data_IF_918706048108
#
_entry.id   IF_918706048108
#
_cell.length_a   1.000
_cell.length_b   1.000
_cell.length_c   1.000
_cell.angle_alpha   90.00
_cell.angle_beta   90.00
_cell.angle_gamma   90.00
#
_symmetry.space_group_name_H-M   'P 1'
#
loop_
_entity.id
_entity.type
_entity.pdbx_description
1 polymer ?
#
# COMPACT_ATOMS: atom_id res chain seq x y z
N UNK A 1 -5.43 -18.12 12.01
CA UNK A 1 -6.10 -17.28 11.27
C UNK A 1 -5.70 -16.38 9.75
N UNK A 2 -6.69 -17.32 9.06
CA UNK A 2 -6.54 -17.23 7.74
C UNK A 2 -5.57 -15.78 7.05
N UNK A 3 -5.06 -15.99 6.79
CA UNK A 3 -3.84 -14.56 6.72
C UNK A 3 -4.20 -13.53 5.03
N UNK A 4 -5.16 -14.93 4.28
CA UNK A 4 -5.96 -13.90 3.30
C UNK A 4 -6.99 -13.36 3.23
N UNK A 5 -7.34 -13.02 4.67
CA UNK A 5 -8.30 -11.99 4.95
C UNK A 5 -7.92 -10.65 5.96
N UNK A 6 -6.86 -10.22 6.41
CA UNK A 6 -6.15 -9.39 6.95
C UNK A 6 -6.22 -7.97 5.74
N UNK A 7 -7.02 -7.05 6.19
CA UNK A 7 -7.33 -5.86 5.45
C UNK A 7 -6.42 -5.05 6.41
N UNK A 8 -5.44 -3.65 5.92
CA UNK A 8 -4.51 -2.96 6.35
C UNK A 8 -5.13 -1.76 5.70
N UNK A 9 -5.36 -0.71 6.26
CA UNK A 9 -5.69 0.76 5.69
C UNK A 9 -4.20 0.82 5.25
N UNK A 10 -4.30 1.93 4.34
CA UNK A 10 -2.96 2.59 4.29
C UNK A 10 -2.02 3.65 5.23
N UNK A 11 -3.29 4.50 6.14
CA UNK A 11 -3.01 4.84 6.92
C UNK A 11 -2.12 4.27 8.75
N UNK A 12 -2.93 3.06 8.93
CA UNK A 12 -2.07 1.63 9.58
C UNK A 12 -1.15 1.52 8.89
N UNK A 13 -0.77 0.98 7.61
CA UNK A 13 0.51 0.94 7.29
C UNK A 13 1.46 2.09 7.17
N UNK A 14 1.38 3.42 7.23
CA UNK A 14 2.05 4.23 7.17
C UNK A 14 2.81 4.96 5.48
N UNK A 15 1.78 4.60 4.78
CA UNK A 15 1.39 4.80 3.25
C UNK A 15 0.78 5.74 2.95
N UNK A 16 0.95 6.33 1.93
CA UNK A 16 0.07 7.43 1.06
C UNK A 16 0.37 6.95 -0.43
N UNK A 17 -1.11 6.75 -1.05
CA UNK A 17 -1.57 6.18 -2.62
C UNK A 17 -1.56 7.45 -2.80
N UNK A 18 -0.72 7.36 -4.69
CA UNK A 18 -0.23 8.50 -5.31
C UNK A 18 -1.07 7.75 -6.46
N UNK A 19 -1.22 8.49 -7.72
CA UNK A 19 -1.07 8.49 -9.34
C UNK A 19 0.11 8.11 -10.21
N UNK A 20 0.39 6.58 -10.28
CA UNK A 20 1.72 6.78 -11.28
C UNK A 20 1.61 7.69 -12.02
N UNK A 21 0.93 8.12 -12.73
CA UNK A 21 1.31 9.46 -13.91
C UNK A 21 1.82 10.10 -13.46
N UNK A 22 1.64 10.69 -12.42
CA UNK A 22 1.53 11.96 -11.95
C UNK A 22 2.23 12.19 -10.74
N UNK A 23 2.65 11.07 -10.16
CA UNK A 23 3.08 11.01 -8.51
C UNK A 23 2.30 12.27 -7.59
N UNK A 24 1.36 12.28 -8.06
CA UNK A 24 0.43 13.34 -6.85
C UNK A 24 -0.31 12.40 -5.78
N UNK A 25 -0.60 12.59 -4.39
CA UNK A 25 -1.14 11.94 -3.71
C UNK A 25 -2.88 12.25 -4.04
N UNK A 26 -3.54 10.75 -4.01
CA UNK A 26 -4.63 10.31 -4.13
C UNK A 26 -5.35 11.23 -2.94
N UNK A 27 -6.26 12.32 -3.81
CA UNK A 27 -7.62 13.08 -2.61
C UNK A 27 -8.61 11.73 -2.35
N UNK A 28 -9.18 11.09 -3.22
CA UNK A 28 -9.86 10.30 -2.80
C UNK A 28 -9.79 8.63 -3.10
N UNK A 29 -8.61 8.05 -2.92
CA UNK A 29 -8.47 6.65 -3.77
C UNK A 29 -9.76 5.88 -3.52
N UNK A 30 -9.89 5.24 -4.22
CA UNK A 30 -11.47 4.10 -4.09
C UNK A 30 -11.34 3.17 -3.36
N UNK A 31 -10.22 2.30 -2.88
CA UNK A 31 -10.00 1.61 -2.02
C UNK A 31 -8.94 2.34 -0.57
N UNK A 32 -8.52 2.12 0.29
CA UNK A 32 -8.25 2.84 1.40
C UNK A 32 -7.84 1.85 2.36
N UNK A 33 -7.57 0.27 1.71
CA UNK A 33 -7.30 -0.88 2.48
C UNK A 33 -6.11 -1.88 1.84
N UNK A 34 -5.37 -2.47 2.07
CA UNK A 34 -4.40 -3.12 0.99
C UNK A 34 -4.96 -4.90 1.74
N UNK A 35 -4.84 -5.80 0.93
CA UNK A 35 -4.66 -7.09 1.07
C UNK A 35 -3.20 -7.11 0.00
N UNK A 36 -2.97 -8.37 0.86
CA UNK A 36 -1.17 -8.91 -0.10
C UNK A 36 -1.64 -9.15 -1.44
N UNK A 37 -2.75 -9.77 -1.76
CA UNK A 37 -2.91 -10.30 -3.34
C UNK A 37 -3.65 -9.33 -4.28
N UNK A 38 -3.95 -8.61 -3.47
CA UNK A 38 -4.29 -6.91 -4.02
C UNK A 38 -3.45 -5.97 -4.65
N UNK A 39 -1.95 -5.73 -3.99
CA UNK A 39 -1.16 -5.43 -4.06
C UNK A 39 -0.34 -4.95 -5.60
N UNK A 40 -0.10 -6.35 -6.06
CA UNK A 40 0.27 -6.40 -7.57
C UNK A 40 -0.60 -5.63 -8.31
N UNK A 41 -2.36 -5.40 -8.03
CA UNK A 41 -3.77 -5.66 -9.00
C UNK A 41 -3.26 -3.94 -8.74
N UNK A 42 -2.84 -2.92 -7.53
CA UNK A 42 -3.16 -1.77 -7.68
C UNK A 42 -1.77 -0.53 -8.27
N UNK A 43 -0.81 -1.75 -9.02
CA UNK A 43 0.83 -1.31 -9.34
C UNK A 43 0.57 -1.36 -11.06
N UNK A 44 0.04 -2.61 -11.23
CA UNK A 44 -0.27 -2.67 -12.45
C UNK A 44 -0.94 -2.62 -13.44
N UNK A 45 -2.54 -2.69 -12.51
CA UNK A 45 -3.69 -2.68 -13.76
C UNK A 45 -4.31 -0.97 -12.97
N UNK A 46 -4.14 -0.72 -11.75
CA UNK A 46 -5.20 0.14 -11.22
C UNK A 46 -3.99 2.16 -11.42
N UNK A 47 -2.73 1.50 -11.68
CA UNK A 47 -1.63 2.80 -11.62
C UNK A 47 -1.45 3.92 -10.20
N UNK A 48 -1.68 3.04 -9.13
CA UNK A 48 -1.08 3.56 -8.06
C UNK A 48 0.21 3.04 -7.87
N UNK A 49 0.74 3.80 -6.91
CA UNK A 49 2.10 3.23 -6.44
C UNK A 49 2.09 4.41 -5.09
N UNK A 50 2.83 3.73 -4.16
CA UNK A 50 2.92 4.16 -2.72
C UNK A 50 3.98 4.86 -2.17
N UNK A 51 3.54 5.99 -1.38
CA UNK A 51 5.31 6.42 -0.33
C UNK A 51 4.81 6.69 0.96
N UNK A 52 6.20 6.91 1.64
CA UNK A 52 5.85 6.63 2.78
C UNK A 52 5.25 8.39 3.34
N UNK A 53 4.42 8.03 4.44
CA UNK A 53 3.76 9.06 5.15
C UNK A 53 4.98 10.07 5.50
N UNK A 54 5.89 9.79 5.85
CA UNK A 54 6.35 10.37 6.96
C UNK A 54 8.09 10.82 5.61
N UNK A 55 8.41 10.39 4.86
CA UNK A 55 8.80 10.73 3.82
C UNK A 55 8.22 10.75 2.16
N UNK A 56 7.93 11.78 1.80
CA UNK A 56 7.15 11.95 0.76
C UNK A 56 8.28 11.56 -0.51
N UNK A 57 9.23 11.80 -0.59
CA UNK A 57 10.32 11.38 -1.53
C UNK A 57 10.84 9.49 -1.78
N UNK A 58 10.27 9.01 -0.79
CA UNK A 58 10.36 7.44 -0.40
C UNK A 58 8.93 6.69 -1.10
N UNK A 59 9.39 6.40 -2.11
CA UNK A 59 8.19 5.48 -3.29
C UNK A 59 8.45 3.90 -2.60
N UNK A 60 7.55 2.59 -2.46
CA UNK A 60 8.07 1.78 -2.39
C UNK A 60 7.53 0.95 -3.70
N UNK A 61 8.61 0.00 -3.89
CA UNK A 61 8.40 -1.00 -4.97
C UNK A 61 7.09 -1.52 -4.71
N UNK A 62 6.52 -2.79 -5.52
CA UNK A 62 5.46 -3.32 -5.25
C UNK A 62 5.88 -4.39 -4.70
N UNK A 63 7.25 -4.98 -4.18
CA UNK A 63 7.93 -5.76 -3.25
C UNK A 63 8.18 -5.50 -2.17
N UNK A 64 8.47 -4.41 -2.04
CA UNK A 64 8.89 -3.35 -0.61
C UNK A 64 7.39 -2.97 0.07
N UNK A 65 6.61 -3.14 -0.71
CA UNK A 65 4.54 -2.89 -0.26
C UNK A 65 4.37 -4.11 0.43
N UNK A 66 4.89 -5.20 -0.49
CA UNK A 66 4.36 -6.28 0.25
C UNK A 66 5.23 -6.74 1.81
N UNK A 67 6.25 -6.76 1.73
CA UNK A 67 6.94 -6.96 2.91
C UNK A 67 6.98 -6.37 3.71
N UNK A 68 6.37 -4.38 4.02
CA UNK A 68 6.53 -3.72 4.15
C UNK A 68 4.89 -4.41 5.35
N UNK A 69 3.83 -5.09 4.50
CA UNK A 69 2.70 -5.36 4.66
C UNK A 69 2.85 -6.55 5.34
N UNK A 70 3.57 -7.88 5.16
CA UNK A 70 3.74 -9.17 5.53
C UNK A 70 4.64 -8.69 6.92
N UNK A 71 5.24 -7.51 7.33
CA UNK A 71 5.86 -7.59 8.60
C UNK A 71 5.23 -6.57 9.48
N UNK A 72 4.22 -5.49 8.89
CA UNK A 72 3.00 -5.29 10.09
C UNK A 72 2.42 -6.08 9.98
N UNK A 73 1.48 -7.47 9.47
CA UNK A 73 0.90 -7.80 9.96
C UNK A 73 1.44 -9.07 10.85
N UNK A 74 2.73 -9.52 10.86
CA UNK A 74 3.31 -10.46 12.25
C UNK A 74 3.92 -9.71 13.11
N UNK A 75 3.34 -8.18 13.32
CA UNK A 75 4.11 -7.45 14.16
C UNK A 75 2.73 -7.43 15.29
N UNK A 76 1.38 -7.68 14.52
CA UNK A 76 0.28 -7.67 15.76
C UNK A 76 -0.44 -9.32 15.84
N UNK A 77 0.18 -10.31 15.55
CA UNK A 77 -0.11 -11.46 15.42
C UNK A 77 0.84 -11.89 16.64
#
# INVERSE_FOLDING_TARGET
>A
MDKEYIRVTFEELGVVACHAKNKRKMKSPVFDKLRLEMIPVFYEKWGYIFRSADNPKEYYSMEQLQELFKNYVESIQ
#
